data_IF_929789445046
#
_entry.id   IF_929789445046
#
_cell.length_a   1.000
_cell.length_b   1.000
_cell.length_c   1.000
_cell.angle_alpha   90.00
_cell.angle_beta   90.00
_cell.angle_gamma   90.00
#
_symmetry.space_group_name_H-M   'P 1'
#
loop_
_entity.id
_entity.type
_entity.pdbx_description
1 polymer ?
#
# COMPACT_ATOMS: atom_id res chain seq x y z
N UNK A 1 -21.80 2.23 -6.87
CA UNK A 1 -21.34 1.02 -6.14
C UNK A 1 -21.17 1.20 -4.60
N UNK A 2 -21.66 0.28 -3.95
CA UNK A 2 -21.74 0.23 -2.72
C UNK A 2 -20.40 0.46 -1.36
N UNK A 3 -20.68 1.58 -0.57
CA UNK A 3 -19.44 1.37 -0.04
C UNK A 3 -18.13 -0.21 0.69
N UNK A 4 -19.33 -0.98 0.91
CA UNK A 4 -18.72 -1.90 1.34
C UNK A 4 -18.23 -2.79 0.33
N UNK A 5 -18.66 -2.70 -1.31
CA UNK A 5 -17.96 -3.33 -2.17
C UNK A 5 -16.59 -2.76 -2.60
N UNK A 6 -16.37 -1.55 -2.25
CA UNK A 6 -15.39 -0.76 -2.57
C UNK A 6 -14.39 -0.96 -1.62
N UNK A 7 -14.68 -0.76 -0.04
CA UNK A 7 -14.02 -1.33 1.40
C UNK A 7 -13.39 -2.69 1.16
N UNK A 8 -14.18 -3.93 0.54
CA UNK A 8 -14.13 -5.42 -0.01
C UNK A 8 -13.25 -5.38 -1.20
N UNK A 9 -12.97 -4.66 -2.70
CA UNK A 9 -12.15 -4.29 -3.07
C UNK A 9 -11.16 -4.01 -2.89
N UNK A 10 -10.55 -2.46 -1.75
CA UNK A 10 -9.72 -2.12 -1.43
C UNK A 10 -8.80 -3.33 -0.46
N UNK A 11 -10.06 -3.83 0.51
CA UNK A 11 -8.83 -4.68 1.33
C UNK A 11 -8.41 -5.93 0.71
N UNK A 12 -9.07 -6.46 -0.60
CA UNK A 12 -8.37 -7.37 -1.71
C UNK A 12 -7.16 -6.67 -2.72
N UNK A 13 -7.42 -5.66 -2.59
CA UNK A 13 -6.01 -4.85 -3.28
C UNK A 13 -4.55 -4.84 -2.04
N UNK A 14 -4.51 -4.74 -1.02
CA UNK A 14 -3.99 -4.42 -0.20
C UNK A 14 -3.55 -5.60 0.71
N UNK A 15 -4.14 -6.75 0.78
CA UNK A 15 -4.22 -8.20 0.81
C UNK A 15 -3.32 -8.89 -0.25
N UNK A 16 -3.06 -8.47 -1.80
CA UNK A 16 -1.91 -8.62 -2.84
C UNK A 16 -0.77 -8.21 -3.22
N UNK A 17 -0.89 -6.80 -2.52
CA UNK A 17 0.26 -5.61 -2.08
C UNK A 17 1.05 -6.37 -0.99
N UNK A 18 0.36 -6.90 -0.16
CA UNK A 18 1.38 -7.85 1.29
C UNK A 18 1.98 -8.37 1.14
N UNK A 19 0.85 -9.79 0.03
CA UNK A 19 1.59 -10.82 -0.21
C UNK A 19 3.17 -10.63 -1.58
N UNK A 20 2.63 -9.55 -2.29
CA UNK A 20 4.14 -9.43 -2.81
C UNK A 20 5.19 -8.60 -2.29
N UNK A 21 5.24 -7.93 -0.99
CA UNK A 21 6.16 -7.40 -0.06
C UNK A 21 6.27 -8.79 0.60
N UNK A 22 5.83 -9.80 1.51
CA UNK A 22 5.99 -10.87 2.01
C UNK A 22 6.95 -11.87 0.68
N UNK A 23 7.01 -12.02 -0.38
CA UNK A 23 7.35 -12.70 -1.57
C UNK A 23 8.90 -12.14 -1.46
N UNK A 24 8.84 -10.98 -1.69
CA UNK A 24 10.15 -9.73 -0.83
C UNK A 24 11.12 -10.38 -0.21
N UNK A 25 10.73 -10.50 1.00
CA UNK A 25 10.72 -10.71 2.09
C UNK A 25 11.74 -12.17 1.84
N UNK A 26 10.79 -13.11 1.67
CA UNK A 26 11.32 -14.53 0.91
C UNK A 26 12.66 -14.47 0.28
N UNK A 27 12.17 -13.73 -0.71
CA UNK A 27 13.48 -13.85 -2.01
C UNK A 27 14.80 -12.98 -1.17
N UNK A 28 14.51 -12.19 -0.47
CA UNK A 28 15.93 -11.57 -0.02
C UNK A 28 16.54 -11.77 1.75
N UNK A 29 15.94 -12.98 2.43
CA UNK A 29 15.91 -13.30 3.37
C UNK A 29 17.42 -13.32 3.97
N UNK A 30 18.50 -13.66 3.40
CA UNK A 30 19.58 -13.48 3.64
C UNK A 30 20.32 -11.73 3.93
N UNK A 31 20.01 -10.84 3.76
CA UNK A 31 19.79 -9.32 4.08
C UNK A 31 19.17 -9.51 4.96
N UNK A 32 19.37 -9.46 6.23
CA UNK A 32 18.50 -9.33 7.67
C UNK A 32 17.90 -7.90 7.49
N UNK A 33 18.46 -6.51 6.99
CA UNK A 33 18.23 -5.21 7.22
C UNK A 33 16.52 -5.37 5.91
N UNK A 34 17.46 -5.88 5.03
CA UNK A 34 16.34 -6.29 3.12
C UNK A 34 15.28 -6.90 3.45
N UNK A 35 15.10 -7.50 4.70
CA UNK A 35 14.22 -8.69 4.65
C UNK A 35 13.18 -8.00 5.70
N UNK A 36 14.12 -7.34 7.18
CA UNK A 36 13.30 -6.56 7.94
C UNK A 36 12.49 -5.47 7.23
N UNK A 37 13.10 -5.01 6.09
CA UNK A 37 12.41 -3.88 5.23
C UNK A 37 11.04 -4.44 4.68
N UNK A 38 11.12 -5.44 3.83
CA UNK A 38 9.90 -6.10 3.44
C UNK A 38 9.18 -6.84 4.11
N UNK A 39 9.42 -7.26 5.27
CA UNK A 39 8.25 -7.77 6.56
C UNK A 39 7.61 -6.54 7.00
N UNK A 40 8.25 -5.71 7.45
CA UNK A 40 7.82 -4.90 8.17
C UNK A 40 6.86 -4.03 6.78
N UNK A 41 6.85 -3.54 6.02
CA UNK A 41 5.74 -3.64 4.55
C UNK A 41 4.91 -4.29 4.87
N UNK A 42 4.93 -5.78 4.48
CA UNK A 42 4.02 -6.57 4.26
C UNK A 42 3.22 -6.65 6.14
N UNK A 43 3.75 -6.34 7.11
CA UNK A 43 2.30 -6.41 8.03
C UNK A 43 1.88 -4.93 8.30
N UNK A 44 2.67 -4.09 8.00
CA UNK A 44 1.69 -2.92 7.72
C UNK A 44 0.77 -2.63 6.79
N UNK A 45 0.58 -3.23 5.67
CA UNK A 45 -0.64 -3.77 4.86
C UNK A 45 -1.57 -4.74 5.50
N UNK A 46 -1.26 -5.74 5.54
CA UNK A 46 -2.07 -6.40 6.65
C UNK A 46 -2.43 -5.87 8.22
N UNK A 47 -1.98 -5.37 8.55
CA UNK A 47 -2.50 -4.27 9.23
C UNK A 47 -3.37 -3.27 9.02
N UNK A 48 -3.63 -2.60 7.66
CA UNK A 48 -4.66 -1.75 6.88
C UNK A 48 -5.76 -2.83 6.75
N UNK A 49 -5.70 -4.21 6.06
CA UNK A 49 -6.83 -5.09 5.67
C UNK A 49 -7.38 -5.18 6.79
N UNK A 50 -7.01 -5.79 8.32
CA UNK A 50 -7.27 -5.50 9.71
C UNK A 50 -8.38 -4.24 10.15
N UNK A 51 -8.19 -3.57 9.48
CA UNK A 51 -9.25 -2.42 9.87
C UNK A 51 -9.85 -2.01 9.03
N UNK A 52 -9.52 -1.72 7.39
CA UNK A 52 -10.51 -1.74 6.53
C UNK A 52 -11.61 -3.17 6.89
N UNK A 53 -11.56 -4.40 7.24
CA UNK A 53 -12.41 -5.28 7.25
C UNK A 53 -13.38 -4.45 8.84
N UNK A 54 -12.42 -4.53 9.96
CA UNK A 54 -13.16 -3.28 10.57
C UNK A 54 -14.77 -2.13 10.20
N UNK A 55 -13.68 -1.26 9.95
CA UNK A 55 -14.48 -0.23 9.04
C UNK A 55 -15.51 -0.76 8.22
N UNK A 56 -15.54 -1.94 7.14
CA UNK A 56 -16.39 -2.08 6.11
C UNK A 56 -17.67 -2.81 7.05
N UNK A 57 -17.54 -3.45 8.37
CA UNK A 57 -18.30 -4.28 8.89
C UNK A 57 -19.17 -3.30 9.90
N UNK A 58 -18.84 -2.00 9.68
CA UNK A 58 -19.69 -0.60 10.54
C UNK A 58 -20.50 0.25 9.50
N UNK A 59 -19.53 -0.20 8.12
CA UNK A 59 -20.82 0.74 7.05
C UNK A 59 -22.10 0.23 6.64
N UNK A 60 -23.14 1.53 6.72
CA UNK A 60 -24.16 1.05 5.92
C UNK A 60 -24.48 0.97 4.86
N UNK A 61 -25.38 -0.63 4.71
CA UNK A 61 -25.93 -0.89 3.62
C UNK A 61 -26.17 0.02 2.02
N UNK A 62 -26.28 1.35 2.69
CA UNK A 62 -26.95 1.79 1.51
C UNK A 62 -26.22 3.20 1.38
N UNK A 63 -25.10 2.91 1.96
CA UNK A 63 -23.78 3.86 2.01
C UNK A 63 -23.33 3.75 0.33
N UNK A 64 -22.83 5.12 -0.64
CA UNK A 64 -22.46 4.83 -1.48
C UNK A 64 -20.90 5.36 -2.17
N UNK A 65 -19.94 4.65 -2.78
CA UNK A 65 -19.10 5.29 -2.45
C UNK A 65 -18.36 6.42 -3.44
N UNK A 66 -19.76 6.56 -4.55
CA UNK A 66 -19.28 7.58 -5.42
C UNK A 66 -18.24 7.49 -6.44
N UNK A 67 -17.53 8.24 -6.91
CA UNK A 67 -16.62 8.13 -7.72
C UNK A 67 -15.17 7.38 -7.29
N UNK A 68 -14.84 7.19 -5.69
CA UNK A 68 -14.12 6.54 -5.30
C UNK A 68 -13.99 5.16 -6.06
N UNK A 69 -15.34 4.75 -6.18
CA UNK A 69 -15.50 3.24 -6.37
C UNK A 69 -14.79 2.89 -7.93
N UNK A 70 -14.99 3.68 -8.67
CA UNK A 70 -14.70 3.46 -10.16
C UNK A 70 -12.96 3.58 -10.22
N UNK A 71 -12.38 4.81 -9.32
CA UNK A 71 -10.82 4.99 -9.48
C UNK A 71 -10.47 3.68 -8.96
N UNK A 72 -11.16 2.97 -7.78
CA UNK A 72 -10.45 1.95 -7.46
C UNK A 72 -10.55 0.65 -8.03
N UNK A 73 -11.32 0.38 -9.16
CA UNK A 73 -11.24 -0.85 -10.54
C UNK A 73 -10.22 -0.61 -11.15
N UNK A 74 -9.60 0.77 -11.50
CA UNK A 74 -8.28 1.51 -12.28
C UNK A 74 -7.09 0.32 -11.71
N UNK A 75 -7.19 0.36 -10.23
CA UNK A 75 -6.13 0.01 -9.42
C UNK A 75 -5.76 -1.93 -9.75
N UNK A 76 -6.79 -2.64 -9.84
CA UNK A 76 -7.03 -4.05 -10.16
C UNK A 76 -5.69 -4.52 -11.37
N UNK A 77 -5.97 -3.48 -12.17
CA UNK A 77 -4.99 -4.04 -13.17
C UNK A 77 -3.02 -3.78 -12.67
N UNK A 78 -2.81 -2.67 -11.94
CA UNK A 78 -1.63 -2.42 -11.54
C UNK A 78 -1.39 -3.45 -10.62
N UNK A 79 -2.27 -3.23 -9.79
CA UNK A 79 -1.49 -4.31 -8.70
C UNK A 79 -1.30 -6.01 -9.04
N UNK A 80 -2.47 -6.12 -10.17
CA UNK A 80 -2.47 -7.47 -11.03
C UNK A 80 -0.86 -7.12 -11.40
N UNK A 81 -0.54 -6.44 -12.58
CA UNK A 81 0.11 -6.82 -13.20
C UNK A 81 1.94 -6.74 -12.01
N UNK A 82 1.95 -5.88 -10.81
CA UNK A 82 3.06 -6.06 -10.18
C UNK A 82 3.42 -7.24 -9.42
N UNK A 83 1.91 -7.91 -9.22
CA UNK A 83 2.22 -9.32 -8.64
C UNK A 83 2.84 -10.45 -9.18
N UNK A 84 2.08 -10.29 -10.86
CA UNK A 84 2.75 -11.42 -11.74
C UNK A 84 4.24 -10.82 -11.78
N UNK A 85 4.84 -9.72 -11.96
CA UNK A 85 6.03 -9.13 -12.19
C UNK A 85 7.17 -9.33 -10.68
N UNK A 86 6.55 -9.52 -9.81
CA UNK A 86 6.98 -9.97 -8.66
C UNK A 86 7.60 -11.26 -8.16
N UNK A 87 6.73 -12.17 -9.39
CA UNK A 87 6.99 -13.39 -8.96
C UNK A 87 8.43 -13.82 -9.65
N UNK A 88 9.08 -13.19 -10.41
CA UNK A 88 9.85 -13.55 -11.21
C UNK A 88 11.02 -12.73 -10.76
N UNK A 89 11.40 -11.79 -9.61
CA UNK A 89 11.94 -10.60 -9.29
C UNK A 89 13.31 -11.59 -8.49
N UNK A 90 14.20 -11.35 -8.47
CA UNK A 90 15.79 -11.47 -8.06
C UNK A 90 16.48 -10.87 -7.71
N UNK A 91 16.31 -9.55 -8.02
CA UNK A 91 17.25 -8.36 -7.42
C UNK A 91 16.69 -6.92 -6.88
N UNK A 92 17.13 -6.88 -5.39
CA UNK A 92 16.98 -5.65 -5.18
C UNK A 92 16.21 -4.59 -5.93
N UNK A 93 16.71 -4.10 -6.55
CA UNK A 93 16.46 -3.17 -7.84
C UNK A 93 15.52 -3.25 -8.16
N UNK A 94 14.64 -4.08 -8.91
CA UNK A 94 13.90 -4.66 -9.32
C UNK A 94 12.21 -4.83 -8.47
N UNK A 95 12.69 -4.92 -6.91
CA UNK A 95 11.70 -5.49 -6.01
C UNK A 95 11.60 -3.89 -5.65
N UNK A 96 12.55 -3.33 -5.89
CA UNK A 96 12.06 -1.40 -5.03
C UNK A 96 11.69 -0.77 -6.31
N UNK A 97 11.33 -0.98 -7.83
CA UNK A 97 10.77 -0.29 -8.49
C UNK A 97 9.73 -0.64 -8.49
N UNK A 98 9.30 -2.30 -8.14
CA UNK A 98 7.63 -2.44 -8.00
C UNK A 98 7.32 -2.23 -6.69
N UNK A 99 8.08 -1.68 -5.71
CA UNK A 99 7.29 -1.34 -4.30
C UNK A 99 6.81 0.39 -4.69
N UNK A 100 7.61 1.15 -5.63
CA UNK A 100 7.44 2.30 -5.85
C UNK A 100 6.40 2.32 -6.53
N UNK A 101 6.24 1.61 -7.72
CA UNK A 101 4.89 1.48 -8.64
C UNK A 101 3.75 1.46 -7.66
N UNK A 102 3.66 0.76 -6.60
CA UNK A 102 2.43 0.17 -5.46
C UNK A 102 2.27 1.39 -4.81
N UNK A 103 3.16 1.90 -4.10
CA UNK A 103 3.42 2.97 -3.47
C UNK A 103 3.32 4.38 -3.71
N UNK A 104 3.27 4.81 -5.16
CA UNK A 104 3.00 5.77 -5.94
C UNK A 104 1.63 5.63 -6.56
N UNK A 105 0.95 4.69 -6.35
CA UNK A 105 -0.36 4.65 -6.57
C UNK A 105 -1.48 5.11 -5.41
N UNK A 106 -2.70 5.47 -6.41
CA UNK A 106 -3.79 6.01 -5.72
C UNK A 106 -4.09 5.30 -4.62
N UNK A 107 -3.68 4.00 -3.81
CA UNK A 107 -4.35 3.39 -2.88
C UNK A 107 -4.43 3.45 -1.94
N UNK A 108 -3.34 4.04 -1.10
CA UNK A 108 -3.58 4.81 -0.04
C UNK A 108 -4.60 5.97 0.62
N UNK A 109 -4.48 6.75 -0.66
CA UNK A 109 -5.54 8.35 -0.95
C UNK A 109 -6.61 8.09 -0.70
N UNK A 110 -7.00 6.99 -1.68
CA UNK A 110 -8.53 6.39 -2.20
C UNK A 110 -8.88 5.49 -0.34
N UNK A 111 -8.35 4.70 0.25
CA UNK A 111 -7.80 4.06 1.37
C UNK A 111 -8.72 5.43 2.40
N UNK A 112 -7.88 6.54 2.54
CA UNK A 112 -8.12 7.34 3.20
C UNK A 112 -8.77 8.47 3.03
N UNK A 113 -9.51 8.29 1.91
CA UNK A 113 -10.68 9.20 1.36
C UNK A 113 -11.91 8.50 2.16
N UNK A 114 -12.07 7.19 1.61
CA UNK A 114 -13.05 6.12 2.22
C UNK A 114 -13.59 6.17 3.46
N UNK A 115 -12.06 5.99 4.66
CA UNK A 115 -12.33 6.12 5.83
C UNK A 115 -12.77 7.32 6.48
N UNK A 116 -11.95 8.40 5.67
CA UNK A 116 -12.42 9.74 6.28
C UNK A 116 -14.03 10.11 5.94
N UNK A 117 -14.36 9.40 4.64
CA UNK A 117 -16.06 9.63 4.56
C UNK A 117 -17.16 9.09 5.03
N UNK A 118 -16.06 8.16 5.89
CA UNK A 118 -16.94 7.70 6.70
C UNK A 118 -16.71 8.05 8.27
N UNK A 119 -16.24 9.12 8.70
CA UNK A 119 -15.42 8.85 9.85
C UNK A 119 -16.83 9.86 10.74
N UNK A 120 -18.14 9.94 10.64
CA UNK A 120 -18.98 10.39 11.45
C UNK A 120 -19.64 8.93 12.22
N UNK A 121 -19.55 7.93 10.98
CA UNK A 121 -19.88 6.54 11.56
C UNK A 121 -18.61 5.54 12.55
N UNK A 122 -17.91 6.36 12.93
CA UNK A 122 -16.52 5.59 12.96
C UNK A 122 -16.37 6.16 14.44
N UNK A 123 -15.93 5.14 15.38
CA UNK A 123 -15.21 5.75 16.63
C UNK A 123 -13.96 6.45 16.48
N UNK A 124 -14.00 7.04 17.59
CA UNK A 124 -12.57 8.49 17.43
C UNK A 124 -11.47 7.61 17.55
N UNK A 125 -10.58 8.19 16.74
CA UNK A 125 -9.61 7.60 16.42
C UNK A 125 -9.31 6.36 15.69
N UNK A 126 -10.23 5.73 15.02
CA UNK A 126 -10.15 4.95 14.20
C UNK A 126 -9.70 4.76 12.28
N UNK A 127 -9.91 6.28 12.64
CA UNK A 127 -9.00 6.98 10.76
C UNK A 127 -7.24 6.82 11.18
N UNK A 128 -7.00 6.63 11.96
CA UNK A 128 -5.72 7.34 12.35
C UNK A 128 -4.74 6.41 11.90
N UNK A 129 -4.89 5.06 11.40
CA UNK A 129 -4.12 4.26 10.52
C UNK A 129 -3.81 4.39 9.28
N UNK A 130 -4.32 5.32 8.46
CA UNK A 130 -4.48 5.58 7.29
C UNK A 130 -3.80 6.98 6.81
N UNK A 131 -2.90 7.22 8.20
CA UNK A 131 -2.17 8.77 8.04
C UNK A 131 -0.79 8.45 7.36
N UNK A 132 -0.05 7.37 7.51
CA UNK A 132 1.22 7.23 8.07
C UNK A 132 1.86 6.54 6.73
N UNK A 133 1.29 7.55 5.43
CA UNK A 133 1.83 6.76 4.10
C UNK A 133 3.67 6.84 3.92
N UNK A 134 3.71 8.02 4.90
CA UNK A 134 5.54 8.45 5.13
C UNK A 134 6.22 7.07 5.14
N UNK A 135 5.86 6.46 6.02
CA UNK A 135 6.58 5.08 6.97
C UNK A 135 7.10 4.70 5.62
N UNK A 136 6.24 4.03 4.69
CA UNK A 136 6.84 3.09 3.33
C UNK A 136 7.83 3.54 2.51
N UNK A 137 7.76 4.68 2.48
CA UNK A 137 8.48 5.35 1.21
C UNK A 137 9.79 5.28 1.94
N UNK A 138 9.82 6.34 3.40
CA UNK A 138 11.27 6.08 4.28
C UNK A 138 11.94 4.92 3.66
N UNK A 139 11.24 3.40 4.51
CA UNK A 139 11.50 2.25 4.54
C UNK A 139 12.00 1.74 3.15
N UNK A 140 11.81 2.33 1.56
CA UNK A 140 12.49 1.92 0.91
C UNK A 140 13.42 2.81 0.33
N UNK A 141 14.04 4.37 0.49
CA UNK A 141 14.66 5.21 0.65
C UNK A 141 15.98 4.74 1.25
N UNK A 142 16.21 4.41 2.62
CA UNK A 142 16.76 3.39 3.06
C UNK A 142 17.14 2.24 2.57
N UNK A 143 16.19 0.92 2.20
CA UNK A 143 16.78 -0.09 1.35
C UNK A 143 17.62 0.59 -0.12
N UNK A 144 16.88 1.37 -1.11
CA UNK A 144 18.08 2.14 -2.22
C UNK A 144 19.16 2.19 -1.40
N UNK A 145 19.66 3.15 -0.32
CA UNK A 145 20.94 2.83 -0.38
C UNK A 145 21.63 2.29 -0.04
N UNK A 146 21.49 0.82 -0.11
CA UNK A 146 22.25 -0.38 -0.50
C UNK A 146 22.48 -0.75 -2.10
N UNK A 147 21.70 -0.27 -3.00
CA UNK A 147 21.90 -0.68 -4.40
C UNK A 147 22.50 0.91 -4.95
N UNK A 148 23.53 0.73 -6.15
CA UNK A 148 24.70 1.28 -6.97
C UNK A 148 23.85 2.48 -7.68
N UNK A 149 22.36 2.33 -8.14
CA UNK A 149 21.22 2.23 -9.19
C UNK A 149 20.89 4.29 -8.24
N UNK A 150 21.87 5.21 -8.70
CA UNK A 150 21.19 6.67 -8.28
C UNK A 150 20.11 7.18 -8.72
N UNK A 151 19.19 6.96 -10.21
CA UNK A 151 18.13 7.28 -10.19
C UNK A 151 16.80 6.56 -9.52
N UNK A 152 16.95 5.22 -9.21
CA UNK A 152 16.37 4.88 -8.53
C UNK A 152 15.66 5.34 -7.01
N UNK A 153 17.11 5.96 -6.75
CA UNK A 153 17.31 6.63 -5.36
C UNK A 153 16.89 7.83 -5.61
N UNK A 154 17.19 8.56 -6.31
CA UNK A 154 16.31 9.84 -6.76
C UNK A 154 14.80 9.90 -6.28
N UNK A 155 14.45 8.86 -7.60
CA UNK A 155 13.19 8.41 -7.59
C UNK A 155 12.30 8.28 -6.09
N UNK A 156 12.82 7.45 -5.67
CA UNK A 156 12.40 7.28 -3.83
C UNK A 156 12.18 8.51 -2.93
N UNK A 157 13.90 9.19 -2.93
CA UNK A 157 13.46 10.69 -2.47
C UNK A 157 12.85 11.65 -3.12
N UNK A 158 12.17 11.94 -4.14
CA UNK A 158 11.00 12.68 -4.71
C UNK A 158 9.81 12.20 -4.20
N UNK A 159 9.21 10.61 -4.24
CA UNK A 159 7.91 10.14 -3.68
C UNK A 159 8.66 10.63 -1.77
N UNK A 160 9.23 10.69 -1.31
CA UNK A 160 8.99 11.09 0.04
C UNK A 160 8.93 12.71 0.20
N UNK A 161 9.53 13.26 -0.32
CA UNK A 161 9.27 14.83 -0.67
C UNK A 161 7.53 14.58 -0.86
N UNK A 162 7.57 14.46 -1.68
CA UNK A 162 5.93 14.95 -2.23
C UNK A 162 5.10 13.90 -1.26
N UNK A 163 5.46 12.66 -0.08
CA UNK A 163 4.83 12.50 0.53
C UNK A 163 4.32 13.36 1.79
N UNK A 164 5.21 14.05 2.01
CA UNK A 164 5.52 14.93 3.61
C UNK A 164 4.57 16.57 3.31
N UNK A 165 3.93 16.69 1.74
CA UNK A 165 3.54 18.36 1.13
C UNK A 165 2.16 17.60 1.05
N UNK A 166 1.78 16.56 1.03
CA UNK A 166 0.16 16.15 1.23
C UNK A 166 -0.84 15.98 2.75
#
# INVERSE_FOLDING_TARGET
>A
MKTQDALSLLIALEERVARVYFHFFRTFRDDRDIARCWWDMARDEYGHVGILKMVRDLVSPEAEAGQIGARLWSLVDVVERCEQEAAAVETLGRALELAIRLESSEMDALGHRIVQSLRSELPEGAARPFVAADAHCQRLVEAAGKIPDLNLRQRLEAMLGGAKGR
#
